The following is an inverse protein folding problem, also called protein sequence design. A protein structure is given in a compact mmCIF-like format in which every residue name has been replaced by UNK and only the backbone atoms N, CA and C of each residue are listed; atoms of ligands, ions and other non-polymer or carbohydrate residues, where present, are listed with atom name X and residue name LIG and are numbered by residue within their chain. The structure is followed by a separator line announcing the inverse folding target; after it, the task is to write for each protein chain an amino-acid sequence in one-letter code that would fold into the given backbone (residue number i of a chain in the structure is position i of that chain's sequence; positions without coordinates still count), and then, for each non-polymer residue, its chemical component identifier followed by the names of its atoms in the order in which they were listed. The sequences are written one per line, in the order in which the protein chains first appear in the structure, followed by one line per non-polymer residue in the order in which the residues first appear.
data_IF_769423644853
#
_entry.id   IF_769423644853
#
_cell.length_a   1.000
_cell.length_b   1.000
_cell.length_c   1.000
_cell.angle_alpha   90.00
_cell.angle_beta   90.00
_cell.angle_gamma   90.00
#
_symmetry.space_group_name_H-M   'P 1'
#
loop_
_entity.id
_entity.type
_entity.pdbx_description
1 polymer ?
#
# COMPACT_ATOMS: atom_id res chain seq x y z
N UNK A 1 25.67 0.07 10.21
CA UNK A 1 26.33 -0.12 9.08
C UNK A 1 25.14 0.49 7.81
N UNK A 2 23.87 0.51 7.42
CA UNK A 2 23.28 0.27 6.30
C UNK A 2 22.93 2.25 6.30
N UNK A 3 23.28 2.92 7.84
CA UNK A 3 23.33 4.62 7.69
C UNK A 3 24.35 5.11 7.60
N UNK A 4 25.41 4.22 7.56
CA UNK A 4 26.41 5.03 6.56
C UNK A 4 26.97 4.64 5.18
N UNK A 5 26.39 3.77 5.12
CA UNK A 5 26.98 2.96 3.51
C UNK A 5 25.55 3.99 2.82
N UNK A 6 24.50 4.16 3.10
CA UNK A 6 23.75 5.45 2.32
C UNK A 6 24.21 6.53 2.63
N UNK A 7 25.00 7.26 3.68
CA UNK A 7 25.95 8.37 2.94
C UNK A 7 26.17 8.40 2.29
N UNK A 8 27.18 6.99 1.69
CA UNK A 8 28.07 7.58 0.67
C UNK A 8 27.59 7.60 -0.57
N UNK A 9 26.94 5.87 -0.58
CA UNK A 9 26.47 6.18 -2.17
C UNK A 9 25.24 6.58 -2.44
N UNK A 10 24.66 7.01 -1.71
CA UNK A 10 22.90 7.11 -2.21
C UNK A 10 22.75 9.08 -2.11
N UNK A 11 23.02 9.52 -4.04
CA UNK A 11 23.01 10.98 -3.35
C UNK A 11 21.62 11.64 -3.47
N UNK A 12 21.38 12.64 -3.01
CA UNK A 12 19.82 13.08 -2.51
C UNK A 12 19.42 12.16 -1.48
N UNK A 13 19.86 11.50 -0.68
CA UNK A 13 19.10 10.45 0.53
C UNK A 13 18.25 10.58 0.96
N UNK A 14 17.70 12.10 1.17
CA UNK A 14 16.55 12.69 1.95
C UNK A 14 15.04 12.72 0.93
N UNK A 15 15.87 12.53 -0.67
CA UNK A 15 14.40 12.44 -1.65
C UNK A 15 14.16 11.38 -1.56
N UNK A 16 13.34 10.68 -0.38
CA UNK A 16 12.56 9.59 -0.54
C UNK A 16 11.45 9.55 -1.62
N UNK A 17 10.95 10.16 -1.86
CA UNK A 17 10.30 10.25 -2.75
C UNK A 17 10.44 9.97 -4.65
N UNK A 18 11.78 10.52 -4.74
CA UNK A 18 12.82 9.90 -5.91
C UNK A 18 12.29 8.90 -6.41
N UNK A 19 12.09 8.29 -7.48
CA UNK A 19 12.31 7.29 -8.01
C UNK A 19 13.76 6.40 -8.16
N UNK A 20 14.98 7.57 -8.03
CA UNK A 20 15.99 6.97 -8.30
C UNK A 20 16.43 6.61 -6.80
N UNK A 21 16.38 7.28 -5.58
CA UNK A 21 16.75 7.41 -4.21
C UNK A 21 16.01 5.87 -3.90
N UNK A 22 14.55 5.95 -3.95
CA UNK A 22 14.16 4.63 -3.52
C UNK A 22 14.83 3.37 -4.19
N UNK A 23 15.38 3.31 -5.24
CA UNK A 23 15.74 1.94 -6.02
C UNK A 23 17.17 1.59 -5.55
N UNK A 24 17.91 3.19 -5.21
CA UNK A 24 19.33 3.37 -4.83
C UNK A 24 19.09 2.29 -2.83
N UNK A 25 18.22 2.80 -2.25
CA UNK A 25 18.26 2.15 -0.77
C UNK A 25 17.55 0.57 -1.07
N UNK A 26 16.73 0.12 -2.27
CA UNK A 26 15.95 -1.07 -2.43
C UNK A 26 17.66 -1.90 -3.01
N UNK A 27 18.53 -1.60 -3.83
CA UNK A 27 19.22 -1.94 -3.93
C UNK A 27 20.58 -2.30 -2.62
N UNK A 28 20.52 -1.53 -2.67
CA UNK A 28 21.48 -1.26 -1.31
C UNK A 28 21.25 -2.68 -0.41
N UNK A 29 19.86 -2.00 0.32
CA UNK A 29 19.53 -3.39 1.32
C UNK A 29 19.36 -4.52 0.99
N UNK A 30 19.01 -4.78 -0.77
CA UNK A 30 18.99 -6.33 -1.17
C UNK A 30 20.59 -6.63 -1.05
N UNK A 31 21.60 -5.79 -1.56
CA UNK A 31 22.74 -6.78 -1.57
C UNK A 31 23.45 -6.86 -0.75
N UNK A 32 23.20 -5.86 1.13
CA UNK A 32 23.90 -6.25 1.84
C UNK A 32 22.93 -7.78 2.45
N UNK A 33 21.54 -7.53 2.23
CA UNK A 33 20.77 -8.72 3.18
C UNK A 33 21.36 -10.16 2.16
N UNK A 34 21.68 -9.96 0.55
CA UNK A 34 22.39 -11.37 -0.10
C UNK A 34 23.46 -11.98 1.28
N UNK A 35 24.43 -10.66 0.96
CA UNK A 35 25.68 -10.73 1.40
C UNK A 35 25.84 -11.65 2.74
N UNK A 36 24.95 -10.79 3.51
CA UNK A 36 24.54 -11.26 5.17
C UNK A 36 24.18 -12.87 5.27
N UNK A 37 22.69 -12.96 4.32
CA UNK A 37 22.73 -14.56 3.86
C UNK A 37 23.24 -15.69 3.82
N UNK A 38 24.05 -15.01 2.68
CA UNK A 38 25.06 -16.01 1.86
C UNK A 38 26.16 -16.32 3.11
N UNK A 39 26.61 -15.22 3.99
CA UNK A 39 27.45 -15.45 4.55
C UNK A 39 26.79 -16.12 5.90
N UNK A 40 25.79 -16.11 6.52
CA UNK A 40 25.24 -17.02 7.82
C UNK A 40 24.64 -18.57 7.11
N UNK A 41 24.53 -18.33 6.03
CA UNK A 41 24.69 -19.97 5.28
C UNK A 41 25.82 -20.47 5.33
N UNK A 42 26.96 -19.97 4.75
CA UNK A 42 28.39 -20.87 5.05
C UNK A 42 28.51 -20.74 6.44
N UNK A 43 28.38 -19.88 7.18
CA UNK A 43 29.00 -20.21 8.51
C UNK A 43 28.36 -21.53 9.17
N UNK A 44 26.70 -21.69 8.75
CA UNK A 44 26.61 -22.06 9.69
C UNK A 44 26.14 -23.60 9.01
N UNK A 45 26.74 -23.67 7.86
CA UNK A 45 26.62 -24.95 6.68
C UNK A 45 28.12 -25.74 7.21
N UNK A 46 29.13 -25.05 7.59
CA UNK A 46 30.60 -25.42 7.99
C UNK A 46 30.53 -26.32 9.61
N UNK A 47 29.70 -25.54 10.11
CA UNK A 47 29.29 -25.52 11.87
C UNK A 47 28.27 -26.84 11.74
N UNK A 48 27.54 -26.67 11.01
CA UNK A 48 26.67 -28.12 10.84
C UNK A 48 27.36 -29.56 10.11
N UNK A 49 28.17 -29.12 9.21
CA UNK A 49 29.73 -30.24 9.07
C UNK A 49 30.42 -30.59 10.49
N UNK A 50 31.13 -29.89 10.65
CA UNK A 50 31.90 -29.98 11.91
C UNK A 50 31.13 -30.40 12.82
N UNK A 51 29.90 -29.99 13.48
CA UNK A 51 29.23 -30.67 14.97
C UNK A 51 28.69 -32.02 14.28
N UNK A 52 28.11 -32.35 12.84
CA UNK A 52 27.68 -33.68 13.09
C UNK A 52 26.03 -33.21 12.71
N UNK A 53 25.50 -31.71 13.11
CA UNK A 53 24.34 -31.23 13.19
C UNK A 53 23.38 -31.54 11.79
N UNK A 54 22.46 -31.99 11.86
CA UNK A 54 21.65 -32.18 10.61
C UNK A 54 20.64 -31.01 10.95
N UNK A 55 20.70 -30.82 12.33
CA UNK A 55 19.20 -29.44 12.53
C UNK A 55 20.28 -27.88 12.12
N UNK A 56 21.59 -28.11 12.25
CA UNK A 56 22.27 -26.54 12.06
C UNK A 56 22.46 -26.84 10.75
N UNK A 57 23.13 -27.63 9.89
CA UNK A 57 22.94 -27.66 8.80
C UNK A 57 21.33 -27.17 7.78
N UNK A 58 20.51 -28.09 8.06
CA UNK A 58 19.45 -27.67 7.53
C UNK A 58 18.71 -26.12 7.37
N UNK A 59 19.04 -25.83 8.88
CA UNK A 59 18.76 -23.94 9.19
C UNK A 59 19.92 -23.41 8.64
N UNK A 60 20.61 -23.85 7.80
CA UNK A 60 21.74 -23.10 7.32
C UNK A 60 20.94 -22.55 5.73
N UNK A 61 20.39 -23.88 5.14
CA UNK A 61 19.50 -23.81 3.75
C UNK A 61 18.66 -22.71 3.58
N UNK A 62 17.75 -22.45 5.42
CA UNK A 62 16.89 -21.50 5.62
C UNK A 62 17.27 -20.04 4.73
N UNK A 63 18.31 -19.76 5.28
CA UNK A 63 19.61 -18.69 5.19
C UNK A 63 19.96 -18.41 3.70
N UNK A 64 20.12 -19.51 3.08
CA UNK A 64 20.16 -19.63 1.66
C UNK A 64 19.04 -19.34 0.94
N UNK A 65 17.59 -19.50 1.35
CA UNK A 65 16.45 -19.52 0.49
C UNK A 65 16.14 -17.88 1.01
N UNK A 66 16.44 -17.14 2.17
CA UNK A 66 16.49 -15.84 2.10
C UNK A 66 17.33 -15.26 1.32
N UNK A 67 18.35 -15.69 1.05
CA UNK A 67 18.89 -14.83 0.32
C UNK A 67 18.58 -14.80 -1.05
N UNK A 68 17.61 -15.97 -1.29
CA UNK A 68 16.95 -16.23 -2.75
C UNK A 68 15.49 -14.75 -2.80
N UNK A 69 15.25 -14.50 -1.25
CA UNK A 69 14.15 -13.47 -0.73
C UNK A 69 14.41 -12.20 -1.05
N UNK A 70 15.60 -12.02 -0.53
CA UNK A 70 16.63 -10.60 -0.68
C UNK A 70 16.84 -10.11 -2.23
N UNK A 71 17.15 -11.19 -3.01
CA UNK A 71 17.61 -11.38 -4.38
C UNK A 71 16.31 -11.22 -5.30
N UNK A 72 14.97 -11.32 -4.76
CA UNK A 72 13.48 -11.25 -5.22
C UNK A 72 13.46 -9.69 -5.50
N UNK A 73 13.75 -9.28 -4.02
CA UNK A 73 13.31 -7.80 -3.53
C UNK A 73 14.45 -7.08 -4.05
N UNK A 74 15.85 -7.18 -5.13
CA UNK A 74 16.26 -6.54 -5.21
C UNK A 74 16.04 -6.26 -6.76
N UNK A 75 15.85 -7.35 -7.14
CA UNK A 75 15.39 -8.02 -8.60
C UNK A 75 13.93 -6.20 -8.71
N UNK A 76 13.26 -6.89 -7.67
CA UNK A 76 11.78 -6.68 -8.00
C UNK A 76 12.20 -4.33 -7.71
N UNK A 77 12.91 -3.98 -7.09
CA UNK A 77 13.49 -2.67 -7.12
C UNK A 77 14.27 -1.94 -7.95
N UNK A 78 14.55 -3.05 -8.94
CA UNK A 78 15.65 -2.66 -10.30
C UNK A 78 14.29 -2.56 -11.42
N UNK A 79 13.42 -3.85 -11.28
CA UNK A 79 12.48 -3.88 -11.77
C UNK A 79 11.27 -2.64 -12.39
N UNK A 80 10.83 -2.37 -10.91
CA UNK A 80 9.59 -1.41 -10.32
C UNK A 80 10.69 0.34 -10.72
N UNK A 81 11.59 0.44 -11.22
CA UNK A 81 12.53 1.51 -11.34
C UNK A 81 12.81 1.49 -12.88
N UNK A 82 12.29 0.68 -13.76
CA UNK A 82 12.15 0.69 -15.04
C UNK A 82 10.99 2.12 -15.33
N UNK A 83 11.51 2.66 -16.77
CA UNK A 83 11.03 3.50 -17.25
C UNK A 83 9.69 2.79 -18.20
N UNK A 84 8.43 3.87 -18.20
CA UNK A 84 7.68 3.36 -19.22
C UNK A 84 8.10 2.63 -20.47
N UNK A 85 7.34 1.99 -21.18
CA UNK A 85 7.38 1.72 -22.43
C UNK A 85 5.96 0.98 -22.97
N UNK A 86 6.21 0.50 -24.19
CA UNK A 86 4.89 0.50 -25.44
C UNK A 86 4.15 -0.61 -24.32
N UNK A 87 4.78 -1.78 -23.55
CA UNK A 87 3.71 -2.64 -23.05
C UNK A 87 3.22 -2.05 -21.76
N UNK A 88 3.86 -1.31 -20.96
CA UNK A 88 3.38 -0.69 -19.81
C UNK A 88 3.44 0.70 -20.32
N UNK A 89 2.58 1.44 -20.71
CA UNK A 89 3.30 3.03 -20.51
C UNK A 89 2.81 3.99 -19.22
N UNK A 90 2.22 3.15 -18.03
CA UNK A 90 2.38 3.72 -17.18
C UNK A 90 3.59 3.48 -15.71
N UNK A 91 4.74 2.37 -16.67
CA UNK A 91 5.78 2.30 -16.32
C UNK A 91 5.17 0.76 -15.41
N UNK A 92 6.47 0.29 -14.34
CA UNK A 92 6.34 -0.65 -14.11
C UNK A 92 6.58 -0.78 -12.55
N UNK A 93 6.29 0.17 -11.81
CA UNK A 93 6.10 0.22 -10.63
C UNK A 93 5.04 -0.90 -9.41
N UNK A 94 4.13 -1.03 -10.05
CA UNK A 94 3.54 -2.13 -9.53
C UNK A 94 4.61 -3.64 -9.02
N UNK A 95 5.47 -3.75 -10.09
CA UNK A 95 6.71 -4.95 -9.33
C UNK A 95 6.94 -4.58 -8.33
N UNK A 96 7.19 -3.52 -7.62
CA UNK A 96 7.67 -3.46 -6.44
C UNK A 96 7.07 -4.46 -5.10
N UNK A 97 5.29 -4.59 -5.57
CA UNK A 97 4.30 -4.72 -4.58
C UNK A 97 4.09 -6.51 -5.03
N UNK A 98 4.43 -6.94 -5.91
CA UNK A 98 4.39 -8.16 -6.40
C UNK A 98 5.55 -8.28 -5.83
N UNK A 99 6.50 -8.12 -6.09
CA UNK A 99 7.65 -8.69 -5.41
C UNK A 99 7.62 -8.79 -3.86
N UNK A 100 6.96 -7.54 -2.98
CA UNK A 100 6.90 -8.13 -1.74
C UNK A 100 5.88 -9.21 -1.64
N UNK A 101 4.88 -9.38 -2.11
CA UNK A 101 3.86 -10.57 -2.25
C UNK A 101 4.12 -12.01 -2.81
N UNK A 102 5.17 -11.85 -3.30
CA UNK A 102 5.79 -13.09 -3.49
C UNK A 102 7.02 -13.71 -2.39
N UNK A 103 7.58 -12.74 -1.68
CA UNK A 103 8.39 -12.91 -0.43
C UNK A 103 6.96 -13.10 0.76
N UNK A 104 6.21 -12.71 0.85
CA UNK A 104 5.09 -12.79 1.93
C UNK A 104 4.68 -14.24 1.28
N UNK A 105 4.68 -14.50 0.28
CA UNK A 105 4.18 -16.08 0.08
C UNK A 105 5.31 -17.05 0.55
N UNK A 106 6.77 -16.98 0.74
CA UNK A 106 7.50 -17.43 0.86
C UNK A 106 8.14 -17.47 2.41
N UNK A 107 7.35 -16.44 2.97
CA UNK A 107 7.21 -16.19 4.66
C UNK A 107 6.24 -17.66 5.28
N UNK A 108 5.17 -17.54 3.82
CA UNK A 108 3.63 -18.28 4.45
C UNK A 108 4.21 -19.92 4.56
N UNK A 109 5.30 -20.16 3.51
CA UNK A 109 5.41 -21.08 3.12
C UNK A 109 6.09 -22.24 4.33
N UNK A 110 7.37 -21.08 4.70
CA UNK A 110 8.17 -21.50 5.59
C UNK A 110 7.08 -21.91 7.04
N UNK A 111 6.58 -20.83 7.50
CA UNK A 111 5.78 -20.83 8.18
C UNK A 111 4.61 -21.97 8.69
N UNK A 112 4.21 -22.68 7.70
CA UNK A 112 3.47 -24.04 6.95
C UNK A 112 4.26 -25.18 7.35
N UNK A 113 6.08 -25.25 7.18
CA UNK A 113 6.49 -26.37 7.12
C UNK A 113 7.44 -26.78 8.70
N UNK A 114 7.77 -25.14 9.16
CA UNK A 114 7.70 -25.00 10.96
C UNK A 114 6.69 -25.65 11.74
N UNK A 115 5.50 -25.08 11.14
CA UNK A 115 4.42 -25.76 12.22
C UNK A 115 4.10 -27.30 11.87
N UNK A 116 4.61 -27.89 10.47
CA UNK A 116 4.37 -29.26 10.18
C UNK A 116 5.55 -29.55 11.17
N UNK A 117 6.61 -29.34 10.97
CA UNK A 117 7.87 -29.90 11.51
C UNK A 117 7.83 -30.07 13.27
N UNK A 118 6.97 -28.53 13.50
CA UNK A 118 6.73 -28.45 15.29
C UNK A 118 6.03 -29.70 15.73
N UNK A 119 4.75 -29.72 14.76
CA UNK A 119 3.74 -31.14 15.26
C UNK A 119 4.26 -32.37 15.45
N UNK A 120 5.13 -32.40 14.16
CA UNK A 120 6.11 -34.07 14.24
C UNK A 120 6.98 -34.06 15.22
N UNK A 121 7.77 -33.05 16.17
CA UNK A 121 8.55 -33.10 17.39
C UNK A 121 7.58 -32.88 18.04
N UNK A 122 6.14 -32.75 18.59
CA UNK A 122 5.07 -33.13 19.51
C UNK A 122 4.94 -34.20 19.56
N UNK A 123 4.80 -35.14 18.22
CA UNK A 123 4.35 -36.54 17.97
C UNK A 123 5.15 -37.29 18.23
N UNK A 124 6.79 -37.19 17.94
CA UNK A 124 7.64 -38.03 18.02
C UNK A 124 8.93 -37.17 18.56
N UNK A 125 8.84 -37.12 19.73
CA UNK A 125 9.96 -36.29 20.40
C UNK A 125 11.67 -36.78 20.34
N UNK A 126 12.32 -35.89 20.09
CA UNK A 126 13.84 -36.52 19.64
C UNK A 126 14.56 -35.36 20.34
N UNK A 127 16.08 -36.58 20.76
CA UNK A 127 16.80 -35.76 21.90
C UNK A 127 17.57 -34.47 20.74
N UNK A 128 17.36 -33.18 21.40
CA UNK A 128 18.19 -31.96 20.67
C UNK A 128 19.56 -32.66 21.33
N UNK A 129 20.66 -32.50 19.98
CA UNK A 129 21.94 -32.74 20.40
C UNK A 129 22.35 -31.37 20.93
N UNK A 130 23.11 -31.04 22.29
CA UNK A 130 23.68 -30.07 22.34
C UNK A 130 24.98 -29.76 22.26
N UNK A 131 25.74 -28.49 21.33
CA UNK A 131 26.77 -28.08 20.99
C UNK A 131 27.09 -26.51 21.26
N UNK A 132 28.06 -26.58 22.15
CA UNK A 132 28.44 -24.84 22.55
C UNK A 132 28.43 -24.18 21.16
N UNK A 133 29.19 -24.84 20.03
CA UNK A 133 29.41 -24.48 18.84
C UNK A 133 28.14 -24.22 18.10
N UNK A 134 27.18 -25.17 17.92
CA UNK A 134 26.06 -24.71 17.61
C UNK A 134 25.21 -23.29 18.30
N UNK A 135 25.16 -23.55 19.49
CA UNK A 135 24.95 -22.60 20.53
C UNK A 135 25.28 -21.25 20.23
N UNK A 136 26.50 -20.96 20.03
CA UNK A 136 27.30 -19.82 19.44
C UNK A 136 26.76 -19.07 17.95
N UNK A 137 27.10 -20.11 17.04
CA UNK A 137 26.69 -19.56 15.63
C UNK A 137 25.11 -18.68 15.21
N UNK A 138 24.41 -19.62 16.50
CA UNK A 138 22.78 -19.32 16.29
C UNK A 138 22.80 -18.17 17.14
N UNK A 139 23.26 -18.04 18.05
CA UNK A 139 23.34 -16.59 18.71
C UNK A 139 23.63 -15.51 18.19
N UNK A 140 25.02 -15.54 16.79
CA UNK A 140 25.46 -14.58 16.24
C UNK A 140 24.21 -14.63 15.01
N UNK A 141 23.72 -15.29 14.53
CA UNK A 141 22.58 -15.60 13.67
C UNK A 141 21.11 -14.62 14.04
N UNK A 142 21.07 -14.84 15.30
CA UNK A 142 20.08 -14.03 15.55
C UNK A 142 20.30 -12.99 15.97
N UNK A 143 21.76 -12.77 16.00
CA UNK A 143 21.92 -11.38 15.95
C UNK A 143 22.21 -10.06 14.90
N UNK A 144 22.21 -11.00 13.61
CA UNK A 144 22.50 -10.96 12.00
C UNK A 144 21.14 -10.62 11.86
N UNK A 145 20.46 -11.62 11.96
CA UNK A 145 19.24 -11.71 11.69
C UNK A 145 18.32 -10.22 12.07
N UNK A 146 18.51 -10.00 12.97
CA UNK A 146 17.58 -8.47 14.22
C UNK A 146 18.37 -7.80 13.43
N UNK A 147 19.63 -7.23 13.40
CA UNK A 147 20.29 -6.48 12.95
C UNK A 147 19.80 -5.97 11.42
N UNK A 148 18.95 -7.29 10.40
CA UNK A 148 18.69 -6.97 9.13
C UNK A 148 17.33 -6.55 8.95
N UNK A 149 16.53 -7.27 10.19
CA UNK A 149 15.00 -6.49 10.53
C UNK A 149 15.48 -5.32 10.95
N UNK A 150 15.87 -4.58 11.88
CA UNK A 150 16.38 -3.17 11.79
C UNK A 150 16.66 -2.27 10.70
N UNK A 151 17.09 -2.49 10.34
CA UNK A 151 17.73 -1.69 8.60
C UNK A 151 16.30 -2.18 7.82
N UNK A 152 16.25 -2.88 7.34
CA UNK A 152 15.05 -3.31 6.59
C UNK A 152 13.43 -2.79 6.96
N UNK A 153 13.63 -2.25 8.10
CA UNK A 153 12.25 -1.96 8.69
C UNK A 153 12.20 -0.33 9.14
N UNK A 154 13.53 0.22 9.11
CA UNK A 154 13.62 1.47 8.97
C UNK A 154 13.66 2.13 8.17
N UNK A 155 14.80 1.56 6.52
CA UNK A 155 14.21 1.61 5.08
C UNK A 155 13.14 1.82 4.56
N UNK A 156 12.21 0.80 4.85
CA UNK A 156 11.23 0.20 3.90
C UNK A 156 10.10 1.24 4.95
N UNK A 157 9.88 1.88 6.01
CA UNK A 157 9.65 2.54 6.47
C UNK A 157 9.69 4.30 5.97
N UNK A 158 10.76 4.38 6.09
CA UNK A 158 11.38 5.93 5.40
C UNK A 158 11.01 5.91 3.91
N UNK A 159 11.17 4.85 3.12
CA UNK A 159 10.67 4.93 1.62
C UNK A 159 9.38 4.44 1.54
N UNK A 160 8.83 4.25 2.78
CA UNK A 160 7.11 3.78 2.50
C UNK A 160 6.84 2.20 1.21
N UNK A 161 8.12 1.34 1.69
CA UNK A 161 8.36 -0.05 1.04
C UNK A 161 7.75 -0.89 1.30
N UNK A 162 6.44 -1.87 0.89
CA UNK A 162 5.89 -2.91 1.49
C UNK A 162 6.98 -4.06 0.99
N UNK A 163 7.82 -3.89 0.10
CA UNK A 163 8.96 -5.26 -0.30
C UNK A 163 9.56 -4.91 0.93
N UNK A 164 10.10 -3.78 1.30
CA UNK A 164 10.98 -4.12 2.54
C UNK A 164 10.73 -4.12 3.68
N UNK A 165 9.61 -4.01 4.19
CA UNK A 165 8.62 -4.14 4.88
C UNK A 165 8.60 -5.56 5.06
N UNK A 166 8.07 -6.58 4.07
CA UNK A 166 7.75 -7.98 3.88
C UNK A 166 9.73 -8.61 4.01
N UNK A 167 10.50 -8.05 3.64
CA UNK A 167 11.77 -8.60 3.88
C UNK A 167 12.36 -8.46 5.40
N UNK A 168 11.93 -7.14 6.33
CA UNK A 168 11.70 -7.06 7.21
C UNK A 168 10.86 -8.35 8.35
N UNK A 169 9.79 -8.43 7.98
CA UNK A 169 8.88 -9.43 8.97
C UNK A 169 9.39 -10.88 8.53
N UNK A 170 10.40 -11.15 7.21
CA UNK A 170 11.08 -12.70 7.05
C UNK A 170 12.34 -12.40 8.12
N UNK A 171 13.18 -11.78 8.11
CA UNK A 171 14.57 -11.24 9.25
C UNK A 171 13.51 -11.66 10.55
N UNK A 172 12.61 -10.70 10.74
CA UNK A 172 12.24 -10.84 12.27
C UNK A 172 11.27 -12.82 12.63
N UNK A 173 10.86 -12.99 11.38
CA UNK A 173 10.32 -14.90 11.75
C UNK A 173 11.59 -15.73 11.76
N UNK A 174 13.04 -15.51 11.22
CA UNK A 174 13.92 -16.43 11.08
C UNK A 174 14.77 -15.75 13.01
N UNK A 175 14.54 -14.30 13.00
CA UNK A 175 15.00 -14.54 14.66
C UNK A 175 14.20 -14.75 15.28
N UNK A 176 12.57 -15.08 15.31
CA UNK A 176 12.13 -15.79 16.58
C UNK A 176 11.88 -17.10 16.01
N UNK A 177 11.95 -18.16 15.07
CA UNK A 177 12.64 -19.18 14.84
C UNK A 177 13.92 -19.78 15.81
N UNK A 178 14.95 -19.19 15.10
CA UNK A 178 16.04 -19.42 15.57
C UNK A 178 15.85 -19.33 16.75
N UNK A 179 15.65 -18.05 17.72
CA UNK A 179 15.89 -17.81 18.96
C UNK A 179 15.04 -18.60 19.67
N UNK A 180 13.69 -19.16 19.38
CA UNK A 180 12.66 -20.49 19.86
C UNK A 180 14.18 -21.36 19.94
N UNK A 181 14.49 -21.67 18.95
CA UNK A 181 15.16 -22.97 18.94
C UNK A 181 16.42 -23.12 20.31
N UNK A 182 17.01 -21.74 20.10
CA UNK A 182 18.12 -21.82 21.18
C UNK A 182 17.41 -21.35 22.72
N UNK A 183 16.33 -21.50 22.88
CA UNK A 183 15.60 -21.14 24.05
C UNK A 183 15.30 -22.78 24.32
N UNK A 184 14.79 -23.35 23.90
CA UNK A 184 14.34 -25.01 23.55
C UNK A 184 15.83 -26.18 24.11
N UNK A 185 16.88 -25.64 23.53
CA UNK A 185 17.82 -25.90 23.58
C UNK A 185 18.70 -25.61 25.15
N UNK A 186 18.37 -24.46 25.52
CA UNK A 186 18.88 -24.21 26.74
C UNK A 186 17.88 -25.11 27.96
N UNK A 187 16.53 -25.22 27.58
CA UNK A 187 15.73 -25.67 28.75
C UNK A 187 16.00 -27.10 28.39
N UNK A 188 15.93 -27.51 27.26
CA UNK A 188 16.53 -29.11 27.45
C UNK A 188 17.50 -29.76 27.70
N UNK A 189 18.75 -29.00 27.98
CA UNK A 189 19.79 -29.43 28.40
C UNK A 189 19.50 -29.10 30.42
N UNK A 190 18.78 -28.25 30.78
CA UNK A 190 18.44 -28.18 32.12
C UNK A 190 17.20 -28.77 32.79
N UNK A 191 16.31 -29.13 31.88
CA UNK A 191 15.31 -30.16 32.58
C UNK A 191 15.32 -31.57 32.30
N UNK A 192 15.58 -31.51 30.74
CA UNK A 192 15.19 -32.82 30.21
C UNK A 192 14.12 -33.16 29.29
N UNK A 193 13.57 -31.75 29.14
CA UNK A 193 12.11 -31.63 28.53
C UNK A 193 11.71 -31.48 27.07
N UNK A 194 11.42 -32.10 26.05
CA UNK A 194 11.39 -31.75 24.72
C UNK A 194 10.24 -30.93 24.44
N UNK A 195 10.04 -29.40 25.04
CA UNK A 195 9.69 -28.53 24.60
C UNK A 195 9.95 -27.88 22.95
N UNK A 196 11.23 -28.46 22.87
CA UNK A 196 11.37 -27.96 21.14
C UNK A 196 10.26 -27.82 19.77
N UNK A 197 8.98 -29.03 20.09
CA UNK A 197 8.02 -28.94 19.37
C UNK A 197 6.83 -27.82 19.66
N UNK A 198 6.31 -27.67 20.82
CA UNK A 198 5.86 -26.64 21.78
C UNK A 198 6.22 -25.26 21.24
N UNK A 199 7.50 -24.69 21.39
CA UNK A 199 7.47 -23.31 21.14
C UNK A 199 7.88 -23.12 19.42
N UNK A 200 8.23 -24.00 18.91
CA UNK A 200 8.35 -24.17 17.35
C UNK A 200 7.00 -23.84 16.81
N UNK A 201 5.91 -24.40 17.79
CA UNK A 201 4.37 -24.72 17.16
C UNK A 201 3.92 -22.44 17.54
N UNK A 202 4.66 -22.27 18.49
CA UNK A 202 4.17 -20.88 18.84
C UNK A 202 4.48 -20.14 18.43
N UNK A 203 5.90 -20.20 17.73
CA UNK A 203 6.77 -19.30 17.00
C UNK A 203 5.98 -19.47 15.27
N UNK A 204 5.88 -20.51 14.52
CA UNK A 204 5.03 -20.66 13.64
C UNK A 204 3.45 -20.11 13.25
N UNK A 205 2.88 -20.06 14.52
CA UNK A 205 1.80 -19.30 14.08
C UNK A 205 1.81 -17.68 14.72
N UNK A 206 2.72 -17.18 15.10
CA UNK A 206 3.74 -16.33 15.02
C UNK A 206 3.65 -15.18 13.74
N UNK A 207 4.50 -16.61 12.86
CA UNK A 207 5.41 -16.27 11.20
C UNK A 207 3.96 -16.37 10.51
N UNK A 208 2.91 -17.12 10.42
CA UNK A 208 1.93 -17.35 9.61
C UNK A 208 0.96 -16.10 9.88
N UNK A 209 0.84 -15.69 11.31
CA UNK A 209 0.25 -14.10 11.01
C UNK A 209 0.72 -13.09 10.62
N UNK A 210 2.54 -13.03 10.63
CA UNK A 210 3.22 -12.16 10.10
C UNK A 210 2.51 -12.03 8.51
N UNK A 211 3.22 -13.08 7.85
CA UNK A 211 2.93 -13.47 6.67
C UNK A 211 1.40 -12.98 6.12
N UNK A 212 0.29 -12.89 6.71
CA UNK A 212 -0.69 -12.84 6.33
C UNK A 212 -0.75 -11.56 6.37
N UNK A 213 -0.62 -10.77 7.41
CA UNK A 213 -0.36 -9.01 7.87
C UNK A 213 0.64 -9.00 6.26
N UNK A 214 1.86 -9.10 5.92
CA UNK A 214 2.84 -8.58 4.59
C UNK A 214 1.97 -8.75 3.76
N UNK A 215 1.56 -9.99 3.36
CA UNK A 215 0.31 -10.12 2.02
C UNK A 215 -0.47 -9.39 1.55
N UNK A 216 -1.55 -8.97 3.00
CA UNK A 216 -2.88 -7.59 2.94
C UNK A 216 -1.85 -6.25 2.53
N UNK A 217 -0.89 -6.37 3.19
CA UNK A 217 -0.58 -4.48 3.27
C UNK A 217 0.24 -4.50 1.51
N UNK A 218 0.24 -5.87 0.98
CA UNK A 218 1.39 -5.49 -0.54
C UNK A 218 0.52 -5.76 -1.45
N UNK A 219 -1.09 -6.69 -0.66
CA UNK A 219 -2.12 -6.63 -2.01
C UNK A 219 -2.97 -5.41 -2.05
N UNK A 220 -2.91 -4.84 -0.90
CA UNK A 220 -3.81 -3.12 -0.75
C UNK A 220 -4.07 -2.53 -2.28
N UNK A 221 -2.33 -2.27 -2.17
CA UNK A 221 -2.24 -0.87 -3.18
C UNK A 221 -2.42 -1.84 -4.69
N UNK A 222 -2.37 -3.03 -4.40
CA UNK A 222 -2.44 -3.68 -6.18
C UNK A 222 -4.10 -4.06 -6.83
N UNK A 223 -4.72 -3.53 -5.55
CA UNK A 223 -6.57 -3.71 -5.61
C UNK A 223 -6.80 -2.25 -5.83
N UNK A 224 -6.26 -1.15 -5.06
CA UNK A 224 -6.90 0.02 -5.59
C UNK A 224 -7.18 0.36 -4.12
N UNK A 225 -5.90 0.72 -3.07
CA UNK A 225 -5.69 1.37 -2.03
C UNK A 225 -6.61 3.23 -2.20
N UNK A 226 -7.10 3.44 -0.86
CA UNK A 226 -7.72 4.57 -1.04
C UNK A 226 -7.03 5.74 -0.67
N UNK A 227 -6.42 6.80 -1.11
CA UNK A 227 -5.42 7.44 -1.37
C UNK A 227 -5.44 8.21 -0.13
N UNK A 228 -4.09 8.62 0.46
CA UNK A 228 -3.94 9.49 1.77
C UNK A 228 -4.98 10.60 1.89
N UNK A 229 -5.60 11.03 2.78
CA UNK A 229 -6.73 11.97 2.94
C UNK A 229 -5.51 13.48 3.17
N UNK A 230 -4.27 13.54 3.26
CA UNK A 230 -3.54 14.47 3.02
C UNK A 230 -3.27 14.81 2.06
N UNK A 231 -2.91 14.13 1.07
CA UNK A 231 -2.71 14.17 -0.73
C UNK A 231 -3.92 14.31 -1.26
N UNK A 232 -5.03 13.93 -0.90
CA UNK A 232 -6.41 14.32 -1.16
C UNK A 232 -6.72 15.79 -1.04
N UNK A 233 -6.93 16.39 -0.03
CA UNK A 233 -6.77 18.15 0.20
C UNK A 233 -5.93 18.42 -0.37
N UNK A 234 -4.04 18.32 -0.32
CA UNK A 234 -3.10 18.98 -1.43
C UNK A 234 -3.76 19.39 -2.77
N UNK A 235 -3.58 18.22 -3.49
CA UNK A 235 -4.73 18.29 -4.69
C UNK A 235 -5.72 19.07 -4.92
N UNK A 236 -6.59 19.30 -3.92
CA UNK A 236 -8.16 19.89 -4.18
C UNK A 236 -7.57 21.23 -3.83
N UNK A 237 -6.33 21.88 -2.57
CA UNK A 237 -5.96 23.08 -2.11
C UNK A 237 -5.33 24.08 -3.66
N UNK A 238 -4.65 22.84 -4.56
CA UNK A 238 -3.85 23.10 -5.85
C UNK A 238 -5.00 23.56 -6.74
N UNK A 239 -5.69 22.52 -6.93
CA UNK A 239 -7.17 22.78 -7.94
C UNK A 239 -7.54 23.75 -7.51
N UNK A 240 -8.28 24.41 -6.48
CA UNK A 240 -9.25 25.26 -6.12
C UNK A 240 -8.10 26.88 -6.05
N UNK A 241 -7.21 26.55 -6.35
CA UNK A 241 -5.87 27.78 -6.16
C UNK A 241 -6.50 29.12 -7.25
N UNK A 242 -6.40 28.70 -8.20
CA UNK A 242 -7.20 29.21 -9.41
C UNK A 242 -8.97 29.52 -9.39
N UNK A 243 -9.17 30.96 -9.01
CA UNK A 243 -10.41 31.60 -9.05
C UNK A 243 -11.48 31.32 -10.03
N UNK A 244 -10.73 30.85 -11.49
CA UNK A 244 -11.84 29.84 -12.67
C UNK A 244 -12.44 28.89 -11.95
N UNK A 245 -12.07 27.81 -11.30
CA UNK A 245 -12.18 26.63 -10.74
C UNK A 245 -12.85 26.96 -9.65
N UNK A 246 -14.40 27.26 -9.20
CA UNK A 246 -15.20 26.87 -8.78
C UNK A 246 -15.79 25.99 -8.00
N UNK A 247 -15.32 24.79 -8.12
CA UNK A 247 -15.75 23.35 -7.15
C UNK A 247 -14.79 22.10 -8.30
N UNK A 248 -14.25 20.75 -7.11
CA UNK A 248 -13.52 20.32 -7.27
C UNK A 248 -14.70 18.86 -6.79
N UNK A 249 -14.95 17.88 -7.71
CA UNK A 249 -15.63 16.36 -7.50
C UNK A 249 -15.30 15.30 -8.25
N UNK A 250 -15.58 14.18 -8.04
CA UNK A 250 -14.79 12.92 -9.06
C UNK A 250 -13.51 12.76 -8.77
N UNK A 251 -12.90 13.20 -7.88
CA UNK A 251 -11.25 13.00 -7.64
C UNK A 251 -11.05 11.43 -7.45
N UNK A 252 -10.51 11.15 -8.40
CA UNK A 252 -9.72 9.62 -7.98
C UNK A 252 -8.25 9.08 -8.37
N UNK A 253 -7.92 8.52 -7.70
CA UNK A 253 -6.02 8.90 -7.96
C UNK A 253 -5.67 7.01 -7.54
N UNK A 254 -5.62 6.68 -8.85
CA UNK A 254 -4.49 5.55 -9.19
C UNK A 254 -3.40 5.30 -9.12
N UNK A 255 -2.89 4.33 -8.39
CA UNK A 255 -1.56 4.34 -7.81
C UNK A 255 -0.87 3.04 -9.23
N UNK A 256 -0.32 3.37 -9.19
CA UNK A 256 0.94 2.68 -10.48
C UNK A 256 2.26 2.35 -9.99
N UNK A 257 2.13 1.93 -8.71
CA UNK A 257 3.34 1.82 -7.80
C UNK A 257 4.33 3.19 -7.40
N UNK A 258 5.08 2.93 -7.00
CA UNK A 258 5.41 3.72 -5.56
C UNK A 258 6.14 5.33 -6.54
N UNK A 259 5.54 6.44 -6.56
CA UNK A 259 6.07 7.85 -7.13
C UNK A 259 5.66 7.65 -8.47
N UNK A 260 4.53 6.98 -8.55
CA UNK A 260 4.01 6.72 -10.13
C UNK A 260 2.16 6.82 -10.09
N UNK A 261 1.60 8.40 -9.88
CA UNK A 261 -0.05 8.49 -9.40
C UNK A 261 -0.39 8.97 -10.57
N UNK A 262 -1.57 8.62 -11.14
CA UNK A 262 -2.15 9.14 -12.18
C UNK A 262 -3.68 9.45 -11.62
N UNK A 263 -4.38 10.85 -11.74
CA UNK A 263 -5.13 11.66 -10.99
C UNK A 263 -6.25 11.73 -12.29
N UNK A 264 -7.52 11.59 -12.01
CA UNK A 264 -8.48 12.10 -12.92
C UNK A 264 -9.31 12.87 -11.77
N UNK A 265 -10.18 13.87 -12.32
CA UNK A 265 -10.96 14.89 -11.37
C UNK A 265 -11.51 15.29 -12.71
N UNK A 266 -12.92 16.16 -11.92
CA UNK A 266 -13.29 16.83 -12.29
C UNK A 266 -13.28 18.41 -11.64
N UNK A 267 -13.30 19.52 -12.84
CA UNK A 267 -13.32 21.21 -12.02
C UNK A 267 -14.40 21.46 -12.82
N UNK A 268 -15.18 21.98 -12.11
CA UNK A 268 -16.58 23.13 -12.24
C UNK A 268 -15.71 24.10 -12.77
N UNK A 269 -15.83 25.09 -13.92
CA UNK A 269 -16.30 26.11 -14.52
C UNK A 269 -17.20 26.78 -15.03
N UNK A 270 -16.91 27.88 -14.94
CA UNK A 270 -17.98 28.62 -15.91
C UNK A 270 -18.34 28.66 -16.97
N UNK A 271 -19.87 28.15 -17.09
CA UNK A 271 -20.09 28.08 -18.73
C UNK A 271 -20.08 28.91 -19.88
N UNK A 272 -19.55 30.56 -19.54
CA UNK A 272 -19.93 31.27 -20.03
C UNK A 272 -18.21 32.25 -19.91
N UNK A 273 -17.68 32.13 -21.47
CA UNK A 273 -16.42 32.73 -20.98
C UNK A 273 -15.25 32.01 -22.64
N UNK A 274 -14.27 31.97 -22.69
CA UNK A 274 -13.75 31.99 -23.71
C UNK A 274 -13.01 30.30 -23.16
N UNK A 275 -13.33 29.70 -24.39
CA UNK A 275 -13.12 28.30 -23.65
C UNK A 275 -11.07 27.55 -23.71
N UNK A 276 -10.14 28.97 -24.58
CA UNK A 276 -9.30 28.86 -24.83
C UNK A 276 -8.72 28.99 -23.30
N UNK A 277 -8.78 29.70 -22.97
CA UNK A 277 -8.58 30.46 -21.59
C UNK A 277 -8.58 29.90 -20.61
N UNK A 278 -9.80 29.07 -20.27
CA UNK A 278 -10.04 28.46 -19.44
C UNK A 278 -9.53 27.22 -19.02
N UNK A 279 -9.09 26.36 -21.10
CA UNK A 279 -8.40 25.12 -20.95
C UNK A 279 -6.70 25.86 -20.54
N UNK A 280 -6.40 26.88 -20.56
CA UNK A 280 -5.01 27.29 -20.18
C UNK A 280 -4.84 27.14 -18.63
N UNK A 281 -5.85 27.28 -18.18
CA UNK A 281 -5.34 27.63 -16.68
C UNK A 281 -5.56 26.00 -16.04
N UNK A 282 -6.72 25.58 -16.55
CA UNK A 282 -6.29 23.87 -16.72
C UNK A 282 -4.98 23.01 -16.68
N UNK A 283 -4.36 23.19 -17.68
CA UNK A 283 -3.43 22.95 -18.36
C UNK A 283 -1.91 23.52 -17.49
N UNK A 284 -2.57 24.80 -16.68
CA UNK A 284 -1.56 25.05 -16.08
C UNK A 284 -1.68 24.17 -14.62
N UNK A 285 -2.78 24.18 -13.94
CA UNK A 285 -3.10 23.44 -12.62
C UNK A 285 -2.46 21.70 -13.08
N UNK A 286 -2.54 21.39 -14.00
CA UNK A 286 -2.36 19.86 -14.43
C UNK A 286 -0.45 20.11 -14.23
N UNK A 287 -0.03 20.60 -14.81
CA UNK A 287 1.94 21.23 -14.72
C UNK A 287 1.99 21.61 -13.35
N UNK A 288 1.57 22.04 -12.35
CA UNK A 288 1.38 22.20 -11.31
C UNK A 288 1.71 21.31 -10.25
N UNK A 289 0.49 20.56 -10.41
CA UNK A 289 0.23 18.86 -9.38
C UNK A 289 1.45 18.03 -10.48
N UNK A 290 1.71 18.11 -11.79
CA UNK A 290 3.30 17.24 -12.10
C UNK A 290 4.29 17.94 -11.40
N UNK A 291 4.30 19.01 -11.46
CA UNK A 291 5.83 19.73 -11.00
C UNK A 291 5.73 19.20 -8.92
N UNK A 292 5.14 19.85 -8.37
CA UNK A 292 4.52 20.22 -6.80
C UNK A 292 4.27 18.27 -6.33
N UNK A 293 3.42 17.63 -7.21
CA UNK A 293 3.48 16.30 -6.32
C UNK A 293 3.86 15.25 -7.42
N UNK A 294 4.41 15.42 -8.42
CA UNK A 294 4.77 14.23 -9.09
C UNK A 294 3.92 13.22 -10.01
N UNK A 295 2.89 13.88 -10.17
CA UNK A 295 1.32 13.15 -10.48
C UNK A 295 1.10 13.70 -11.83
N UNK A 296 0.53 12.31 -12.67
CA UNK A 296 0.20 13.05 -14.32
C UNK A 296 -1.22 13.21 -13.67
N UNK A 297 -1.89 13.94 -14.16
CA UNK A 297 -3.01 14.51 -13.79
C UNK A 297 -4.08 14.27 -15.09
N UNK A 298 -5.24 14.08 -15.19
CA UNK A 298 -6.77 14.52 -16.41
C UNK A 298 -7.39 15.19 -15.54
N UNK A 299 -7.55 16.16 -16.09
CA UNK A 299 -8.92 17.10 -15.43
C UNK A 299 -10.32 17.58 -16.45
N UNK A 300 -11.18 17.23 -16.62
CA UNK A 300 -12.22 17.27 -16.53
C UNK A 300 -12.75 18.58 -16.79
N UNK A 301 -13.28 19.39 -17.47
CA UNK A 301 -13.25 20.75 -16.92
C UNK A 301 -15.54 20.45 -17.30
N UNK A 302 -16.14 20.52 -16.42
CA UNK A 302 -17.43 20.67 -16.16
C UNK A 302 -18.04 21.91 -16.23
N UNK A 303 -18.43 22.70 -17.05
CA UNK A 303 -19.06 23.74 -17.03
C UNK A 303 -20.05 23.84 -16.07
N UNK A 304 -20.33 24.98 -15.56
CA UNK A 304 -21.75 25.05 -14.65
C UNK A 304 -21.98 26.92 -15.00
N UNK A 305 -23.44 26.94 -15.12
CA UNK A 305 -24.04 27.89 -15.19
C UNK A 305 -23.95 29.31 -14.11
N UNK A 306 -23.10 29.99 -14.11
CA UNK A 306 -23.12 30.94 -12.70
C UNK A 306 -23.86 31.95 -12.52
N UNK A 307 -24.15 32.53 -13.79
CA UNK A 307 -24.95 33.73 -14.13
C UNK A 307 -26.79 33.86 -13.94
N UNK A 308 -27.32 32.41 -14.04
CA UNK A 308 -28.61 31.78 -14.17
C UNK A 308 -28.90 32.26 -12.17
N UNK A 309 -29.06 33.39 -11.64
CA UNK A 309 -29.80 33.41 -9.81
C UNK A 309 -30.41 32.49 -9.76
N UNK A 310 -31.52 31.82 -10.43
CA UNK A 310 -32.90 31.20 -10.46
C UNK A 310 -32.51 29.33 -10.24
N UNK A 311 -31.29 29.12 -11.06
CA UNK A 311 -30.70 28.12 -10.88
C UNK A 311 -29.57 27.87 -10.23
N UNK A 312 -29.01 28.66 -9.95
CA UNK A 312 -28.36 28.61 -8.30
C UNK A 312 -29.10 28.47 -7.34
N UNK A 313 -30.04 29.21 -7.01
CA UNK A 313 -31.10 29.29 -5.90
C UNK A 313 -31.99 27.89 -5.62
N UNK A 314 -31.74 27.19 -6.93
CA UNK A 314 -32.70 25.71 -7.14
C UNK A 314 -31.73 25.03 -6.83
N UNK A 315 -30.34 24.89 -7.14
CA UNK A 315 -29.39 23.86 -6.70
C UNK A 315 -29.35 23.83 -5.42
N UNK A 316 -29.13 25.00 -4.58
CA UNK A 316 -29.07 25.58 -3.20
C UNK A 316 -30.16 24.62 -2.35
N UNK A 317 -31.31 25.01 -3.06
CA UNK A 317 -32.64 24.02 -2.81
C UNK A 317 -32.67 22.13 -2.62
N UNK A 318 -32.12 22.29 -3.80
CA UNK A 318 -32.15 20.97 -4.11
C UNK A 318 -30.76 19.90 -3.13
N UNK A 319 -29.96 20.91 -2.84
CA UNK A 319 -28.82 20.63 -1.98
C UNK A 319 -28.69 20.18 -0.64
N UNK A 320 -29.80 21.01 -0.23
CA UNK A 320 -30.35 21.17 1.00
C UNK A 320 -31.62 19.59 1.63
N UNK A 321 -32.50 19.43 0.05
CA UNK A 321 -33.11 18.37 0.26
C UNK A 321 -32.45 17.51 0.62
N UNK A 322 -31.27 17.33 -0.46
CA UNK A 322 -30.32 15.75 -0.72
C UNK A 322 -29.79 15.50 0.82
N UNK A 323 -29.54 16.54 1.63
CA UNK A 323 -29.15 16.79 2.88
C UNK A 323 -29.97 16.03 4.42
N UNK A 324 -31.22 16.36 3.50
CA UNK A 324 -32.26 15.59 4.58
C UNK A 324 -32.63 14.23 4.30
N UNK A 325 -31.89 13.66 3.43
CA UNK A 325 -32.45 12.32 2.88
C UNK A 325 -30.80 11.16 3.61
N UNK A 326 -29.51 11.93 3.78
CA UNK A 326 -28.55 11.39 4.31
C UNK A 326 -27.43 12.62 4.43
N UNK A 327 -27.18 13.40 5.93
CA UNK A 327 -26.79 14.45 5.87
C UNK A 327 -25.19 14.70 5.53
N UNK A 328 -24.85 13.55 5.26
CA UNK A 328 -23.55 13.23 4.70
C UNK A 328 -23.70 13.45 2.76
N UNK A 329 -24.58 13.57 2.23
CA UNK A 329 -24.44 13.56 0.90
C UNK A 329 -24.21 15.09 0.31
N UNK A 330 -23.87 14.73 -0.66
CA UNK A 330 -23.64 16.05 -1.47
C UNK A 330 -24.03 15.77 -3.15
N UNK A 331 -23.93 16.78 -3.20
CA UNK A 331 -24.58 16.74 -4.92
C UNK A 331 -23.23 17.65 -6.18
N UNK A 332 -23.27 17.12 -7.31
CA UNK A 332 -22.68 17.90 -8.33
C UNK A 332 -23.61 17.35 -10.09
N UNK A 333 -23.35 18.24 -10.61
CA UNK A 333 -23.51 18.05 -11.78
C UNK A 333 -24.74 18.78 -12.30
N UNK A 334 -25.17 19.71 -11.39
CA UNK A 334 -26.51 20.19 -11.24
C UNK A 334 -26.97 20.93 -12.80
N UNK A 335 -27.51 20.64 -13.26
CA UNK A 335 -28.00 21.51 -14.93
C UNK A 335 -29.96 20.93 -14.59
N UNK A 336 -30.31 22.44 -15.08
CA UNK A 336 -32.27 22.33 -15.38
C UNK A 336 -32.16 22.49 -16.81
N UNK A 337 -33.01 21.02 -17.18
CA UNK A 337 -33.52 21.11 -18.63
C UNK A 337 -35.24 21.75 -18.62
N UNK A 338 -35.35 22.61 -18.89
CA UNK A 338 -36.82 22.80 -18.98
C UNK A 338 -37.74 22.66 -20.26
N UNK A 339 -38.78 21.47 -19.39
CA UNK A 339 -39.60 21.00 -20.47
C UNK A 339 -40.73 21.75 -20.64
N UNK A 340 -41.72 21.58 -21.75
CA UNK A 340 -43.28 21.83 -21.98
C UNK A 340 -43.93 21.18 -20.65
N UNK A 341 -44.06 20.13 -20.55
CA UNK A 341 -45.09 19.62 -19.22
C UNK A 341 -43.93 19.94 -17.56
N UNK A 342 -42.66 19.30 -17.63
CA UNK A 342 -41.80 19.27 -16.35
C UNK A 342 -40.60 20.00 -16.87
N UNK A 343 -40.17 20.29 -15.67
CA UNK A 343 -38.37 20.37 -15.75
C UNK A 343 -37.58 19.56 -15.25
N UNK A 344 -36.52 19.23 -15.93
CA UNK A 344 -35.85 18.15 -15.37
C UNK A 344 -34.55 18.55 -14.64
N UNK A 345 -34.53 18.10 -13.14
CA UNK A 345 -33.13 18.32 -12.55
C UNK A 345 -32.34 17.16 -12.28
N UNK A 346 -31.50 17.56 -13.50
CA UNK A 346 -30.32 16.42 -13.37
C UNK A 346 -28.82 17.01 -12.73
N UNK A 347 -28.67 16.11 -11.67
CA UNK A 347 -27.49 16.04 -10.97
C UNK A 347 -26.93 14.45 -10.53
N UNK A 348 -25.74 14.81 -10.16
CA UNK A 348 -25.67 13.35 -9.41
C UNK A 348 -24.82 13.75 -7.99
N UNK A 349 -25.55 12.90 -7.40
CA UNK A 349 -25.18 12.77 -5.71
C UNK A 349 -24.38 11.52 -4.77
N UNK A 350 -23.23 11.84 -4.26
CA UNK A 350 -22.19 11.01 -4.00
C UNK A 350 -22.57 10.68 -2.20
N UNK A 351 -22.98 9.42 -2.17
CA UNK A 351 -23.03 8.75 -0.80
C UNK A 351 -22.06 8.56 -0.44
N UNK A 352 -21.31 8.30 1.14
CA UNK A 352 -21.06 7.98 1.48
C UNK A 352 -20.89 6.54 1.83
N UNK A 353 -19.87 5.91 1.78
CA UNK A 353 -19.76 4.28 2.15
C UNK A 353 -20.12 4.14 3.55
N UNK A 354 -19.86 4.62 4.26
CA UNK A 354 -20.36 4.22 5.59
C UNK A 354 -21.83 5.12 6.44
N UNK A 355 -22.46 5.06 4.68
CA UNK A 355 -23.98 5.53 4.98
C UNK A 355 -24.39 3.52 5.22
N UNK A 356 -26.10 4.05 6.15
CA UNK A 356 -26.59 2.87 5.88
C UNK A 356 -28.06 2.45 4.90
N UNK A 357 -27.95 3.73 3.79
CA UNK A 357 -28.34 3.17 2.95
C UNK A 357 -27.78 3.31 1.90
N UNK A 358 -28.50 2.31 0.50
CA UNK A 358 -28.38 2.00 -0.76
C UNK A 358 -28.25 2.90 -1.60
N UNK A 359 -27.61 3.22 -2.54
CA UNK A 359 -27.58 4.30 -3.81
C UNK A 359 -29.06 4.22 -4.27
N UNK A 360 -29.88 3.25 -4.51
CA UNK A 360 -30.75 3.13 -5.12
C UNK A 360 -32.00 3.59 -4.31
N UNK A 361 -32.07 3.18 -2.79
CA UNK A 361 -32.74 3.74 -1.85
C UNK A 361 -32.56 5.65 -1.44
N UNK A 362 -31.41 5.68 -1.48
CA UNK A 362 -31.15 7.13 -2.06
C UNK A 362 -31.67 7.84 -3.06
N UNK A 363 -31.31 7.45 -4.05
CA UNK A 363 -31.86 8.18 -4.95
C UNK A 363 -33.62 7.88 -5.16
N UNK A 364 -33.71 6.93 -4.74
CA UNK A 364 -35.60 7.28 -4.38
C UNK A 364 -35.77 8.19 -3.69
N UNK A 365 -35.28 7.85 -2.34
CA UNK A 365 -35.92 9.34 -1.44
C UNK A 365 -35.28 10.83 -2.04
N UNK A 366 -34.31 10.80 -2.19
CA UNK A 366 -34.03 12.13 -3.54
C UNK A 366 -35.09 12.68 -4.35
N UNK A 367 -35.69 11.54 -5.64
CA UNK A 367 -37.13 11.57 -6.23
C UNK A 367 -38.06 12.00 -6.45
N UNK A 368 -38.64 11.58 -4.89
CA UNK A 368 -39.54 11.41 -3.83
C UNK A 368 -39.74 13.12 -3.13
N UNK A 369 -38.96 13.60 -2.60
CA UNK A 369 -38.44 14.68 -2.11
C UNK A 369 -38.84 16.22 -3.57
N UNK A 370 -37.56 15.75 -4.71
CA UNK A 370 -37.71 16.86 -5.34
C UNK A 370 -38.90 16.84 -6.42
N UNK A 371 -39.91 15.91 -5.74
CA UNK A 371 -41.15 16.13 -6.92
C UNK A 371 -42.12 16.35 -5.67
N UNK A 372 -41.92 16.61 -4.46
CA UNK A 372 -42.74 17.11 -3.36
C UNK A 372 -42.29 18.74 -3.17
N UNK A 373 -41.62 19.27 -3.88
CA UNK A 373 -41.10 20.47 -4.39
C UNK A 373 -42.51 21.41 -4.84
N UNK A 374 -42.20 22.95 -4.69
CA UNK A 374 -43.25 23.38 -5.42
C UNK A 374 -42.58 24.05 -6.77
N UNK A 375 -43.09 23.58 -8.26
CA UNK A 375 -42.85 23.49 -9.39
C UNK A 375 -42.83 22.17 -9.79
N UNK A 376 -43.24 21.78 -11.43
CA UNK A 376 -43.54 20.42 -11.92
C UNK A 376 -42.24 20.14 -12.05
N UNK A 377 -41.24 20.07 -10.78
CA UNK A 377 -40.00 19.34 -11.16
C UNK A 377 -39.84 17.98 -11.05
N UNK A 378 -38.69 16.99 -11.81
CA UNK A 378 -38.13 15.64 -11.51
C UNK A 378 -36.99 15.74 -11.63
N UNK A 379 -36.30 14.79 -10.93
CA UNK A 379 -34.76 14.44 -10.23
C UNK A 379 -34.87 13.48 -11.15
N UNK A 380 -33.65 13.39 -12.52
CA UNK A 380 -32.86 12.44 -12.56
C UNK A 380 -31.39 12.43 -12.34
N UNK A 381 -31.91 11.88 -10.80
CA UNK A 381 -30.44 11.40 -10.25
C UNK A 381 -29.47 10.49 -10.10
N UNK A 382 -28.35 10.57 -10.39
CA UNK A 382 -27.47 9.18 -10.32
C UNK A 382 -26.29 8.94 -8.87
N UNK A 383 -26.94 8.15 -8.44
CA UNK A 383 -26.22 8.59 -6.76
C UNK A 383 -24.84 7.20 -6.78
N UNK A 384 -23.17 7.33 -6.47
CA UNK A 384 -22.51 6.89 -6.36
C UNK A 384 -22.21 6.95 -5.28
N UNK A 385 -20.57 6.44 -4.84
CA UNK A 385 -19.94 6.06 -3.63
C UNK A 385 -18.88 7.37 -4.05
N UNK A 386 -18.03 8.27 -2.93
CA UNK A 386 -16.80 9.05 -2.92
C UNK A 386 -15.73 7.90 -3.40
N UNK A 387 -14.67 8.35 -3.92
CA UNK A 387 -13.73 7.76 -4.20
C UNK A 387 -12.37 7.82 -3.62
N UNK A 388 -12.60 9.35 -2.76
CA UNK A 388 -11.73 9.76 -1.67
C UNK A 388 -12.12 10.40 -0.23
N UNK A 389 -13.30 9.83 0.68
CA UNK A 389 -13.85 10.23 1.72
C UNK A 389 -12.71 10.00 2.71
#
# INVERSE_FOLDING_TARGET
MIQLLSRWLIHDRDNVSSPAVRRAYGTLCGAVGIALNILLFAGKFFAGQLSGSIAVTADAFNNLSDAGSSAVTLLGFRLAGKKPDTDHPFGHGRIEYISGLIVAGLILLMGVELAKSSLDKILHPEKVTFSLLALGIMAASVCVKLYMWLYNRQVGRRIHSAAMEATAMDSLSDTASTFAVLVAMLIGKWTGLAVDGYVGLVVALFILFSAYKAARETLSPLLGQAPDPELVREIRDIVMSDDTVVGVHDLVVHDYGPGRLMITLHAEVPAHGDIMAMHDVIDNIEKELMEKLHCHAVIHMDPVDTDDASIARLRGQVAALVKQVEPSLTIHDFRVVRGTTHDNLIFDAVLPFSSTMTPAQAAQAIRDRVRAMDGNYYAVVTVEHSYTD
#
